data_IF_209019811328
#
_entry.id   IF_209019811328
#
_cell.length_a   1.000
_cell.length_b   1.000
_cell.length_c   1.000
_cell.angle_alpha   90.00
_cell.angle_beta   90.00
_cell.angle_gamma   90.00
#
_symmetry.space_group_name_H-M   'P 1'
#
loop_
_entity.id
_entity.type
_entity.pdbx_description
1 polymer ?
#
# COMPACT_ATOMS: atom_id res chain seq x y z
N UNK A 1 2.23 27.63 7.28
CA UNK A 1 2.55 26.42 8.63
C UNK A 1 3.41 25.48 7.56
N UNK A 2 4.33 25.29 7.70
CA UNK A 2 4.92 24.03 7.02
C UNK A 2 4.07 22.23 7.45
N UNK A 3 3.10 22.06 6.46
CA UNK A 3 2.49 20.97 6.54
C UNK A 3 3.32 19.77 6.87
N UNK A 4 3.46 19.30 7.99
CA UNK A 4 4.42 17.84 8.11
C UNK A 4 3.79 16.49 7.14
N UNK A 5 5.07 16.17 6.01
CA UNK A 5 4.62 14.70 4.90
C UNK A 5 4.25 13.86 5.99
N UNK A 6 3.18 13.55 5.84
CA UNK A 6 2.67 12.65 6.55
C UNK A 6 2.98 11.01 5.95
N UNK A 7 3.06 9.97 6.77
CA UNK A 7 3.89 8.59 5.66
C UNK A 7 2.66 7.72 6.45
N UNK A 8 2.80 6.57 5.71
CA UNK A 8 2.55 5.38 6.03
C UNK A 8 3.64 4.63 7.02
N UNK A 9 3.13 4.29 8.01
CA UNK A 9 3.99 3.14 8.40
C UNK A 9 4.04 1.50 8.06
N UNK A 10 2.70 1.17 8.08
CA UNK A 10 2.23 0.19 7.89
C UNK A 10 1.24 -0.17 6.45
N UNK A 11 1.44 -1.20 5.57
CA UNK A 11 0.31 -1.26 4.43
C UNK A 11 -0.46 -2.68 4.18
N UNK A 12 -1.36 -3.07 3.80
CA UNK A 12 -1.56 -4.33 3.16
C UNK A 12 -1.46 -4.63 1.82
N UNK A 13 -1.02 -5.89 1.67
CA UNK A 13 -0.39 -6.33 0.28
C UNK A 13 -2.23 -6.41 -0.42
N UNK A 14 -1.99 -6.23 -1.61
CA UNK A 14 -3.27 -5.72 -2.85
C UNK A 14 -2.85 -6.50 -3.39
N UNK A 15 -1.48 -6.90 -4.57
CA UNK A 15 -1.20 -7.90 -5.63
C UNK A 15 0.67 -7.89 -5.49
N UNK A 16 0.93 -8.80 -6.15
CA UNK A 16 2.04 -9.05 -6.23
C UNK A 16 2.66 -9.48 -8.04
N UNK A 17 3.37 -8.75 -8.94
CA UNK A 17 3.54 -9.02 -9.75
C UNK A 17 5.24 -8.50 -10.74
N UNK A 18 5.13 -9.28 -11.70
CA UNK A 18 6.91 -9.04 -12.09
C UNK A 18 7.00 -7.42 -12.77
N UNK A 19 8.08 -7.27 -12.03
CA UNK A 19 8.82 -5.74 -12.42
C UNK A 19 8.76 -5.78 -14.09
N UNK A 20 8.78 -6.45 -14.83
CA UNK A 20 8.52 -6.11 -16.15
C UNK A 20 7.12 -5.82 -16.92
N UNK A 21 6.44 -5.81 -16.04
CA UNK A 21 5.32 -5.90 -16.21
C UNK A 21 4.91 -4.61 -15.82
N UNK A 22 5.22 -3.79 -14.72
CA UNK A 22 5.12 -2.31 -14.45
C UNK A 22 6.27 -1.42 -15.81
N UNK A 23 6.91 -2.26 -16.05
CA UNK A 23 7.83 -1.58 -16.97
C UNK A 23 7.68 -1.24 -18.49
N UNK A 24 6.90 -2.12 -18.65
CA UNK A 24 5.92 -2.19 -20.13
C UNK A 24 4.63 -1.11 -19.65
N UNK A 25 4.12 -0.63 -18.86
CA UNK A 25 2.97 0.42 -18.70
C UNK A 25 3.79 1.61 -18.34
N UNK A 26 4.89 1.61 -17.68
CA UNK A 26 5.77 3.02 -16.82
C UNK A 26 7.43 3.02 -17.32
N UNK A 27 7.57 2.86 -18.58
CA UNK A 27 9.06 2.76 -19.41
C UNK A 27 10.10 3.89 -18.22
N UNK A 28 9.24 4.58 -17.66
CA UNK A 28 9.75 5.95 -16.45
C UNK A 28 10.49 5.18 -15.41
N UNK A 29 10.15 4.10 -14.45
CA UNK A 29 9.98 3.63 -13.03
C UNK A 29 11.45 2.87 -13.25
N UNK A 30 12.51 2.85 -12.44
CA UNK A 30 13.64 2.40 -12.33
C UNK A 30 13.20 1.19 -11.17
N UNK A 31 12.71 0.12 -11.73
CA UNK A 31 12.72 -1.50 -11.76
C UNK A 31 13.82 -2.62 -11.81
N UNK A 32 13.83 -3.31 -11.27
CA UNK A 32 15.34 -4.21 -11.57
C UNK A 32 14.62 -5.43 -11.96
N UNK A 33 15.30 -6.35 -12.60
CA UNK A 33 14.50 -7.54 -13.88
C UNK A 33 14.27 -8.43 -12.13
N UNK A 34 15.08 -8.87 -11.16
CA UNK A 34 14.96 -9.71 -9.92
C UNK A 34 14.52 -9.25 -8.66
N UNK A 35 13.28 -7.99 -9.21
CA UNK A 35 12.22 -7.66 -8.59
C UNK A 35 11.45 -7.77 -8.42
N UNK A 36 10.34 -7.89 -7.67
CA UNK A 36 8.48 -8.40 -8.13
C UNK A 36 7.96 -6.36 -7.40
N UNK A 37 7.17 -6.21 -8.03
CA UNK A 37 5.98 -4.76 -7.70
C UNK A 37 5.17 -5.02 -6.80
N UNK A 38 4.90 -4.64 -5.92
CA UNK A 38 3.71 -5.05 -4.76
C UNK A 38 2.68 -3.83 -5.04
N UNK A 39 2.01 -3.85 -5.03
CA UNK A 39 0.70 -2.87 -4.99
C UNK A 39 -0.20 -2.96 -3.30
N UNK A 40 -0.15 -1.99 -2.41
CA UNK A 40 -0.54 -1.76 -1.32
C UNK A 40 -1.05 -0.92 -1.32
N UNK A 41 -2.16 -0.66 0.09
CA UNK A 41 -3.24 0.00 0.55
C UNK A 41 -2.55 0.53 2.18
N UNK A 42 -2.15 1.35 2.21
CA UNK A 42 -1.70 2.29 3.69
C UNK A 42 -2.73 2.19 4.73
N UNK A 43 -2.37 1.62 6.00
CA UNK A 43 -3.64 1.35 6.96
C UNK A 43 -3.80 2.48 8.07
N UNK A 44 -3.22 3.61 7.54
CA UNK A 44 -3.30 5.03 8.16
C UNK A 44 -4.10 6.02 7.24
N UNK A 45 -3.45 6.14 6.32
CA UNK A 45 -4.14 7.07 5.06
C UNK A 45 -4.28 6.30 4.28
N UNK A 46 -5.00 5.00 3.82
CA UNK A 46 -5.72 4.46 2.77
C UNK A 46 -4.89 5.06 1.46
N UNK A 47 -3.53 5.07 1.51
CA UNK A 47 -2.77 5.71 0.18
C UNK A 47 -2.52 4.51 -0.30
N UNK A 48 -2.68 4.31 -1.32
CA UNK A 48 -2.28 3.28 -2.59
C UNK A 48 -0.68 3.48 -3.02
N UNK A 49 -0.03 2.44 -2.97
CA UNK A 49 1.23 2.64 -3.42
C UNK A 49 1.52 1.36 -4.33
N UNK A 50 3.10 1.45 -4.99
CA UNK A 50 3.59 0.68 -5.52
C UNK A 50 5.14 0.64 -4.69
N UNK A 51 5.44 -0.80 -4.42
CA UNK A 51 6.65 -1.13 -3.56
C UNK A 51 7.18 -2.36 -4.42
N UNK A 52 9.19 -1.97 -4.31
CA UNK A 52 9.57 -3.31 -5.01
C UNK A 52 10.01 -4.23 -3.78
N UNK A 53 9.83 -5.12 -4.22
CA UNK A 53 10.58 -6.25 -3.02
C UNK A 53 11.41 -7.75 -3.88
N UNK A 54 12.39 -8.17 -3.27
CA UNK A 54 12.75 -9.05 -3.72
C UNK A 54 11.69 -10.11 -4.68
N UNK A 55 12.81 -10.93 -6.04
CA UNK A 55 12.09 -11.41 -6.82
C UNK A 55 11.31 -12.99 -5.69
N UNK A 56 12.27 -13.14 -4.93
CA UNK A 56 11.89 -14.71 -3.98
C UNK A 56 11.19 -14.19 -2.89
N UNK A 57 10.45 -13.09 -2.62
CA UNK A 57 9.81 -12.75 -1.56
C UNK A 57 8.25 -12.32 -2.41
N UNK A 58 7.56 -13.06 -2.30
CA UNK A 58 6.34 -13.19 -2.44
C UNK A 58 5.06 -12.86 -1.57
N UNK A 59 5.20 -11.81 -0.98
CA UNK A 59 4.29 -11.34 0.37
C UNK A 59 2.97 -12.10 0.04
N UNK A 60 2.12 -12.66 0.80
CA UNK A 60 0.52 -13.18 0.49
C UNK A 60 -0.09 -11.94 0.60
N UNK A 61 -1.38 -12.18 -0.09
CA UNK A 61 -2.54 -11.29 -0.24
C UNK A 61 -3.09 -10.78 0.92
N UNK A 62 -3.23 -9.49 1.24
CA UNK A 62 -4.16 -9.12 2.73
C UNK A 62 -2.92 -9.52 3.79
N UNK A 63 -1.84 -9.34 3.74
CA UNK A 63 -0.72 -9.50 4.63
C UNK A 63 -0.58 -8.29 5.18
N UNK A 64 -0.39 -7.53 6.05
CA UNK A 64 0.23 -6.54 7.00
C UNK A 64 1.69 -6.41 6.65
N UNK A 65 2.54 -5.23 6.16
CA UNK A 65 4.05 -5.37 6.33
C UNK A 65 3.99 -3.91 6.84
N UNK A 66 5.67 -3.37 7.19
CA UNK A 66 5.88 -2.97 7.70
C UNK A 66 6.57 -2.01 6.57
N UNK A 67 6.69 -0.94 5.97
CA UNK A 67 6.20 0.03 4.98
C UNK A 67 7.05 1.70 5.54
N UNK A 68 7.31 1.79 7.15
CA UNK A 68 7.60 2.83 7.58
C UNK A 68 9.16 3.24 6.95
N UNK A 69 9.34 4.09 7.88
CA UNK A 69 11.18 4.99 7.63
C UNK A 69 12.25 3.87 8.09
N UNK A 70 11.63 3.48 9.30
CA UNK A 70 12.65 2.44 9.90
C UNK A 70 13.16 1.23 9.50
N UNK A 71 14.52 0.66 9.78
CA UNK A 71 15.03 -0.79 9.33
C UNK A 71 15.11 -1.32 10.49
N UNK A 72 14.41 -3.02 10.00
CA UNK A 72 14.54 -3.32 8.62
C UNK A 72 13.23 -3.08 7.94
N UNK A 73 12.96 -2.62 6.65
CA UNK A 73 11.36 -2.96 5.99
C UNK A 73 10.90 -4.28 5.42
N UNK A 74 9.99 -4.72 5.67
CA UNK A 74 9.47 -5.71 4.36
C UNK A 74 9.80 -5.80 3.26
N UNK A 75 10.28 -4.14 2.82
CA UNK A 75 9.92 -3.85 0.79
C UNK A 75 11.31 -3.50 0.80
N UNK A 76 12.02 -3.47 -0.23
CA UNK A 76 13.07 -2.62 -1.02
C UNK A 76 12.95 -1.11 -1.26
N UNK A 77 11.95 -0.68 -1.30
CA UNK A 77 11.39 1.18 -1.73
C UNK A 77 10.23 1.26 -1.62
N UNK A 78 9.94 1.90 -1.56
CA UNK A 78 8.48 2.47 -2.03
C UNK A 78 8.69 3.34 -3.84
N UNK A 79 8.05 3.10 -5.01
CA UNK A 79 8.17 3.40 -6.21
C UNK A 79 7.47 4.54 -6.14
N UNK A 80 6.33 4.51 -6.30
CA UNK A 80 5.33 5.66 -6.34
C UNK A 80 4.42 5.12 -5.46
N UNK A 81 3.54 6.82 -4.92
CA UNK A 81 1.63 6.43 -5.04
C UNK A 81 1.13 6.44 -6.45
N UNK A 82 0.08 5.69 -5.91
CA UNK A 82 -0.99 5.29 -7.46
C UNK A 82 -2.16 5.92 -7.26
N UNK A 83 -2.90 6.23 -8.26
CA UNK A 83 -4.40 6.18 -8.06
C UNK A 83 -5.00 5.20 -8.34
N UNK A 84 -6.79 4.81 -8.23
CA UNK A 84 -7.32 3.50 -8.31
C UNK A 84 -6.97 3.12 -9.33
N UNK A 85 -7.28 4.20 -10.40
CA UNK A 85 -7.08 3.42 -11.59
C UNK A 85 -5.65 2.68 -12.53
N UNK A 86 -4.93 2.79 -11.42
CA UNK A 86 -3.33 2.56 -11.85
C UNK A 86 -3.39 0.86 -10.92
N UNK A 87 -4.45 0.74 -10.05
CA UNK A 87 -4.06 -0.95 -9.81
C UNK A 87 -4.85 -1.85 -10.66
N UNK A 88 -4.42 -2.76 -10.44
CA UNK A 88 -4.54 -3.86 -10.89
C UNK A 88 -5.72 -4.55 -10.87
N UNK A 89 -6.56 -5.40 -11.78
CA UNK A 89 -7.55 -5.98 -11.94
C UNK A 89 -7.45 -7.00 -10.56
N UNK A 90 -6.56 -8.07 -10.13
CA UNK A 90 -6.50 -8.33 -8.57
C UNK A 90 -6.59 -7.47 -7.32
N UNK A 91 -5.61 -6.61 -8.12
CA UNK A 91 -5.85 -5.71 -6.64
C UNK A 91 -7.80 -4.89 -6.06
N UNK A 92 -8.23 -4.31 -7.83
CA UNK A 92 -9.13 -4.32 -7.05
C UNK A 92 -10.19 -4.88 -6.59
N UNK A 93 -10.29 -6.15 -6.75
CA UNK A 93 -11.30 -7.16 -6.21
C UNK A 93 -10.61 -7.29 -4.77
N UNK A 94 -9.47 -6.99 -4.57
CA UNK A 94 -8.96 -7.88 -3.11
C UNK A 94 -9.48 -6.23 -2.37
N UNK A 95 -9.34 -5.03 -2.01
CA UNK A 95 -9.22 -3.52 -1.93
C UNK A 95 -9.87 -3.57 -1.07
N UNK A 96 -12.05 -3.73 -1.42
CA UNK A 96 -12.59 -3.72 -0.55
C UNK A 96 -12.67 -4.52 0.68
N UNK A 97 -12.02 -5.91 0.60
CA UNK A 97 -11.95 -6.94 1.79
C UNK A 97 -10.76 -6.21 2.77
N UNK A 98 -10.20 -5.79 1.66
CA UNK A 98 -8.59 -5.22 2.96
C UNK A 98 -9.25 -4.27 3.65
N UNK A 99 -9.89 -3.33 3.24
CA UNK A 99 -10.38 -1.99 3.78
C UNK A 99 -11.13 -2.57 4.61
N UNK A 100 -12.25 -3.42 4.21
CA UNK A 100 -13.04 -3.82 5.54
C UNK A 100 -12.21 -4.45 6.93
N UNK A 101 -10.90 -5.50 6.43
CA UNK A 101 -10.16 -5.68 7.55
C UNK A 101 -10.12 -4.59 8.31
N UNK A 102 -9.36 -3.72 7.66
CA UNK A 102 -8.48 -2.38 8.65
C UNK A 102 -9.48 -1.65 9.10
N UNK A 103 -10.44 -1.51 8.88
CA UNK A 103 -12.18 -0.92 9.42
C UNK A 103 -12.07 -2.17 10.51
N UNK A 104 -12.35 -3.27 10.48
CA UNK A 104 -12.44 -4.37 11.62
C UNK A 104 -11.19 -4.04 12.86
N UNK A 105 -9.81 -3.94 12.41
CA UNK A 105 -8.98 -4.10 13.16
C UNK A 105 -8.82 -2.36 13.95
N UNK A 106 -9.28 -1.46 13.39
CA UNK A 106 -9.23 -0.15 13.93
C UNK A 106 -10.35 0.56 14.15
N UNK A 107 -11.65 -0.44 14.69
CA UNK A 107 -13.05 -0.15 14.76
C UNK A 107 -13.31 1.63 15.47
N UNK A 108 -12.37 1.38 16.75
CA UNK A 108 -12.41 2.86 17.81
C UNK A 108 -12.26 3.14 17.26
N UNK A 109 -11.05 3.57 16.29
CA UNK A 109 -10.84 5.14 15.68
C UNK A 109 -11.70 5.66 14.68
N UNK A 110 -12.57 4.60 14.04
CA UNK A 110 -13.33 5.05 12.71
C UNK A 110 -15.00 5.35 14.09
N UNK A 111 -15.10 4.84 14.77
CA UNK A 111 -16.58 5.03 15.91
C UNK A 111 -16.01 6.58 16.47
N UNK A 112 -15.17 6.27 16.77
CA UNK A 112 -14.84 7.66 17.65
C UNK A 112 -14.63 9.18 17.08
N UNK A 113 -14.23 8.72 15.52
CA UNK A 113 -14.69 9.94 14.86
C UNK A 113 -16.26 10.58 14.89
N UNK A 114 -16.83 9.20 14.76
CA UNK A 114 -18.68 9.65 14.51
C UNK A 114 -19.02 10.03 15.92
N UNK A 115 -18.21 9.67 17.15
CA UNK A 115 -18.80 9.71 18.33
C UNK A 115 -18.50 11.43 19.11
N UNK A 116 -17.59 11.65 18.40
CA UNK A 116 -16.34 12.98 18.69
C UNK A 116 -16.56 14.56 17.91
N UNK A 117 -17.26 14.12 16.57
CA UNK A 117 -17.88 14.27 15.45
C UNK A 117 -18.46 16.19 16.01
N UNK A 118 -18.07 17.50 15.80
CA UNK A 118 -18.84 19.02 16.22
C UNK A 118 -20.23 19.16 14.96
N UNK A 119 -20.88 19.15 15.07
CA UNK A 119 -21.85 19.92 14.72
C UNK A 119 -21.31 20.61 12.67
N UNK A 120 -21.65 20.49 11.71
CA UNK A 120 -21.28 21.12 10.84
C UNK A 120 -21.79 22.37 10.55
#
# INVERSE_FOLDING_TARGET
MVRQKKYEDFAYVLDVFPASELKAQSPGIIVHRDENVIQLLGEDFFTLLEAATPKGNKPAIGTRLYIGKDVPRSILRILRRISYDDLTVNAKMILENVILKILEENEKRFVEFFNTARPL
#
